data_IF_018631271119
#
_entry.id   IF_018631271119
#
_cell.length_a   1.000
_cell.length_b   1.000
_cell.length_c   1.000
_cell.angle_alpha   90.00
_cell.angle_beta   90.00
_cell.angle_gamma   90.00
#
_symmetry.space_group_name_H-M   'P 1'
#
loop_
_entity.id
_entity.type
_entity.pdbx_description
1 polymer ?
#
# COMPACT_ATOMS: atom_id res chain seq x y z
N UNK A 1 -14.67 -7.08 11.32
CA UNK A 1 -14.18 -8.22 11.01
C UNK A 1 -12.41 -7.84 10.80
N UNK A 2 -11.44 -8.57 11.33
CA UNK A 2 -9.68 -8.54 11.19
C UNK A 2 -9.78 -8.90 9.56
N UNK A 3 -8.51 -8.09 9.45
CA UNK A 3 -8.28 -7.73 7.88
C UNK A 3 -8.28 -8.85 7.07
N UNK A 4 -8.74 -9.10 6.12
CA UNK A 4 -9.14 -10.41 5.35
C UNK A 4 -7.67 -10.97 4.70
N UNK A 5 -7.28 -12.18 5.20
CA UNK A 5 -5.64 -12.49 4.43
C UNK A 5 -6.25 -13.18 2.96
N UNK A 6 -7.50 -13.16 2.31
CA UNK A 6 -7.34 -13.67 1.14
C UNK A 6 -6.43 -13.34 0.17
N UNK A 7 -5.75 -14.09 -0.64
CA UNK A 7 -4.85 -13.56 -1.77
C UNK A 7 -4.79 -12.49 -2.58
N UNK A 8 -6.09 -12.76 -2.76
CA UNK A 8 -6.91 -11.26 -4.03
C UNK A 8 -6.42 -9.76 -3.08
N UNK A 9 -6.44 -9.70 -1.70
CA UNK A 9 -6.90 -8.41 -0.54
C UNK A 9 -4.98 -8.53 -0.30
N UNK A 10 -4.27 -9.29 -0.82
CA UNK A 10 -2.39 -9.32 0.13
C UNK A 10 -2.08 -7.53 0.03
N UNK A 11 -2.64 -6.60 -1.39
CA UNK A 11 -1.92 -5.90 -1.08
C UNK A 11 -2.83 -3.95 0.10
N UNK A 12 -3.82 -4.80 -0.08
CA UNK A 12 -4.54 -3.84 0.98
C UNK A 12 -4.09 -4.13 2.72
N UNK A 13 -3.85 -5.21 2.92
CA UNK A 13 -2.82 -5.51 4.24
C UNK A 13 -2.28 -4.48 4.85
N UNK A 14 -1.59 -3.43 4.23
CA UNK A 14 -1.37 -2.21 4.55
C UNK A 14 -2.46 -0.56 5.24
N UNK A 15 -3.55 -1.24 4.59
CA UNK A 15 -4.22 -0.56 5.36
C UNK A 15 -5.14 -0.89 6.22
N UNK A 16 -4.89 0.19 7.85
CA UNK A 16 -5.30 -0.23 8.77
C UNK A 16 -6.39 0.80 9.24
N UNK A 17 -7.41 0.43 9.53
CA UNK A 17 -8.41 1.10 9.81
C UNK A 17 -9.19 0.65 11.43
N UNK A 18 -8.40 1.36 12.43
CA UNK A 18 -8.85 0.80 13.99
C UNK A 18 -10.22 1.36 14.28
N UNK A 19 -10.90 0.10 14.62
CA UNK A 19 -12.31 0.48 14.74
C UNK A 19 -12.97 1.06 16.15
N UNK A 20 -11.79 1.76 17.09
CA UNK A 20 -12.54 2.53 17.82
C UNK A 20 -11.71 4.13 17.54
N UNK A 21 -11.13 4.41 16.64
CA UNK A 21 -10.43 5.48 16.12
C UNK A 21 -10.89 5.91 14.92
N UNK A 22 -11.19 6.94 14.76
CA UNK A 22 -11.27 7.90 13.50
C UNK A 22 -10.23 7.89 12.30
N UNK A 23 -9.24 7.20 12.24
CA UNK A 23 -7.79 7.02 11.57
C UNK A 23 -7.91 5.69 11.18
N UNK A 24 -7.54 5.81 9.30
CA UNK A 24 -6.86 4.81 8.38
C UNK A 24 -5.51 4.88 8.64
N UNK A 25 -4.56 3.72 8.55
CA UNK A 25 -3.04 4.29 9.04
C UNK A 25 -2.86 3.64 7.64
N UNK A 26 -2.27 4.02 6.29
CA UNK A 26 -1.43 3.18 5.33
C UNK A 26 -0.15 3.27 5.74
N UNK A 27 0.52 2.05 6.10
CA UNK A 27 1.75 1.34 6.79
C UNK A 27 2.56 1.35 5.43
N UNK A 28 3.64 2.35 5.87
CA UNK A 28 4.67 2.47 4.48
C UNK A 28 6.08 1.47 5.39
N UNK A 29 6.30 0.45 4.96
CA UNK A 29 7.56 0.06 5.05
C UNK A 29 8.94 1.09 5.21
N UNK A 30 9.90 0.60 5.61
CA UNK A 30 10.82 1.60 6.60
C UNK A 30 10.55 2.74 6.84
N UNK A 31 9.81 3.27 6.82
CA UNK A 31 9.41 5.03 7.06
C UNK A 31 8.03 4.74 8.38
N UNK A 32 9.12 4.06 9.46
CA UNK A 32 8.85 4.14 11.10
C UNK A 32 7.33 3.37 11.00
N UNK A 33 6.59 2.28 10.49
CA UNK A 33 5.44 1.74 10.35
C UNK A 33 5.51 0.98 11.95
N UNK A 34 6.42 0.33 12.18
CA UNK A 34 6.16 -0.92 13.37
C UNK A 34 5.74 -0.09 15.15
N UNK A 35 6.37 1.45 14.61
CA UNK A 35 6.34 2.50 15.88
C UNK A 35 4.85 3.20 15.65
N UNK A 36 4.62 3.29 14.59
CA UNK A 36 3.21 3.69 14.30
C UNK A 36 2.00 2.67 14.37
N UNK A 37 2.31 1.02 14.32
CA UNK A 37 1.09 0.42 14.12
C UNK A 37 1.32 0.41 16.53
N UNK A 38 2.63 0.36 16.88
CA UNK A 38 2.88 0.00 18.25
C UNK A 38 2.32 1.36 18.78
N UNK A 39 1.95 2.32 18.61
CA UNK A 39 0.90 3.87 19.18
C UNK A 39 -0.23 3.17 18.47
N UNK A 40 -0.69 3.01 17.83
CA UNK A 40 -2.28 2.48 17.53
C UNK A 40 -2.61 1.57 18.55
N UNK A 41 -2.11 0.85 18.47
CA UNK A 41 -2.09 -0.32 20.12
C UNK A 41 -2.42 0.19 21.07
N UNK A 42 -1.62 1.29 21.45
CA UNK A 42 -1.61 1.68 22.96
C UNK A 42 -0.43 0.64 23.50
N UNK A 43 0.64 0.29 22.77
CA UNK A 43 1.93 -0.37 23.05
C UNK A 43 1.91 -2.00 22.87
N UNK A 44 2.73 -2.71 22.26
CA UNK A 44 2.48 -3.91 22.05
C UNK A 44 4.17 -5.00 22.17
N UNK A 45 3.59 -5.86 23.38
CA UNK A 45 4.94 -6.55 23.85
C UNK A 45 5.43 -7.86 22.92
N UNK A 46 4.33 -8.13 21.82
CA UNK A 46 4.32 -9.23 21.04
C UNK A 46 4.74 -8.90 19.42
N UNK A 47 4.24 -9.26 18.56
CA UNK A 47 4.66 -9.19 17.02
C UNK A 47 3.84 -7.88 16.77
N UNK A 48 4.04 -6.59 16.79
CA UNK A 48 3.20 -5.37 16.13
C UNK A 48 2.40 -5.71 15.16
N UNK A 49 3.04 -6.46 13.92
CA UNK A 49 2.35 -6.50 12.45
C UNK A 49 1.45 -7.49 12.72
N UNK A 50 1.48 -8.64 13.16
CA UNK A 50 0.36 -9.60 13.68
C UNK A 50 -1.01 -8.87 14.61
N UNK A 51 0.02 -8.48 15.65
CA UNK A 51 -1.00 -7.68 16.55
C UNK A 51 -2.29 -6.89 15.93
N UNK A 52 -2.14 -5.75 15.25
CA UNK A 52 -2.48 -5.03 14.58
C UNK A 52 -3.41 -5.38 13.59
N UNK A 53 -3.27 -6.50 12.73
CA UNK A 53 -4.00 -7.23 11.82
C UNK A 53 -5.25 -7.96 12.38
N UNK A 54 -4.76 -8.13 13.59
CA UNK A 54 -5.98 -9.00 14.32
C UNK A 54 -7.22 -8.21 14.91
N UNK A 55 -6.96 -6.62 15.13
CA UNK A 55 -7.76 -5.55 15.43
C UNK A 55 -8.15 -4.94 14.19
N UNK A 56 -7.35 -4.23 13.36
CA UNK A 56 -7.71 -3.48 12.41
C UNK A 56 -8.65 -3.88 11.07
N UNK A 57 -9.23 -3.44 10.54
CA UNK A 57 -10.47 -3.81 9.24
C UNK A 57 -9.72 -2.80 7.99
N UNK A 58 -11.00 -2.89 7.08
CA UNK A 58 -10.49 -1.92 6.10
C UNK A 58 -12.13 -0.51 6.66
N UNK A 59 -11.08 0.26 5.82
CA UNK A 59 -12.56 1.47 6.64
C UNK A 59 -14.13 1.34 5.57
N UNK A 60 -15.18 1.56 6.20
CA UNK A 60 -16.03 1.27 5.25
C UNK A 60 -16.76 2.91 4.46
N UNK A 61 -16.15 3.41 5.09
CA UNK A 61 -16.24 5.32 4.00
C UNK A 61 -15.12 6.05 3.85
N UNK A 62 -15.19 7.11 3.63
CA UNK A 62 -13.93 7.90 3.76
C UNK A 62 -13.98 8.89 4.34
N UNK A 63 -14.70 9.36 5.81
CA UNK A 63 -15.16 10.24 6.57
C UNK A 63 -14.40 10.23 7.80
N UNK A 64 -13.37 9.83 7.62
CA UNK A 64 -12.23 10.21 9.21
C UNK A 64 -10.60 10.14 8.09
N UNK A 65 -9.79 10.64 9.38
CA UNK A 65 -8.47 11.00 8.33
C UNK A 65 -7.64 10.02 8.08
N UNK A 66 -7.14 9.85 6.94
CA UNK A 66 -6.23 8.70 6.11
C UNK A 66 -5.01 9.29 5.97
N UNK A 67 -4.28 8.11 6.85
CA UNK A 67 -2.79 9.08 7.04
C UNK A 67 -1.63 8.04 6.63
N UNK A 68 -0.24 8.50 6.39
CA UNK A 68 0.66 8.00 5.70
C UNK A 68 2.05 8.37 6.36
N UNK A 69 2.99 7.70 6.62
CA UNK A 69 4.46 8.36 7.18
C UNK A 69 5.51 8.22 5.66
N UNK A 70 5.67 9.08 5.21
CA UNK A 70 6.91 8.58 4.23
C UNK A 70 8.45 9.29 4.62
N UNK A 71 9.36 8.52 3.41
CA UNK A 71 10.97 8.37 4.35
C UNK A 71 11.73 9.30 2.87
N UNK A 72 12.51 9.95 2.89
CA UNK A 72 13.55 10.70 2.06
C UNK A 72 13.64 9.56 1.36
N UNK A 73 13.58 9.04 0.03
CA UNK A 73 13.60 7.73 -0.39
C UNK A 73 15.78 7.05 -0.53
N UNK A 74 16.49 7.87 -0.74
CA UNK A 74 17.92 7.65 -0.05
C UNK A 74 17.76 6.94 1.07
N UNK A 75 17.35 7.72 2.34
CA UNK A 75 16.86 7.30 3.69
C UNK A 75 16.45 5.89 3.63
N UNK A 76 15.43 5.44 2.94
CA UNK A 76 14.39 4.32 2.86
C UNK A 76 15.46 3.06 1.93
N UNK A 77 16.26 3.63 0.86
CA UNK A 77 16.81 2.63 0.36
C UNK A 77 17.78 1.95 1.39
N UNK A 78 18.74 2.76 1.99
CA UNK A 78 20.01 1.84 2.98
C UNK A 78 18.87 1.09 4.10
N UNK A 79 17.61 2.01 4.43
CA UNK A 79 16.99 1.41 5.79
C UNK A 79 16.59 0.04 5.76
N UNK A 80 16.25 -0.58 4.18
CA UNK A 80 15.34 -1.27 3.32
C UNK A 80 17.09 -2.31 3.48
N UNK A 81 18.09 -1.97 2.67
CA UNK A 81 18.81 -2.92 2.51
C UNK A 81 19.81 -3.59 4.01
N UNK A 82 20.08 -2.46 5.03
CA UNK A 82 20.92 -3.30 6.34
C UNK A 82 19.97 -3.98 6.63
N UNK A 83 18.41 -3.76 6.66
CA UNK A 83 18.01 -4.31 7.02
C UNK A 83 16.77 -5.86 6.49
N UNK A 84 17.09 -5.77 5.48
CA UNK A 84 16.33 -6.89 4.46
C UNK A 84 17.29 -8.07 3.62
N UNK A 85 18.39 -6.70 2.70
CA UNK A 85 19.10 -7.69 2.05
C UNK A 85 20.37 -7.73 2.30
N UNK A 86 21.12 -6.88 3.35
CA UNK A 86 22.63 -6.99 3.47
C UNK A 86 22.69 -7.83 4.37
N UNK A 87 24.40 -7.84 4.81
CA UNK A 87 24.64 -9.10 5.98
C UNK A 87 24.09 -9.41 6.68
N UNK A 88 23.92 -10.99 6.80
CA UNK A 88 23.32 -11.64 8.08
C UNK A 88 21.79 -11.97 7.75
N UNK A 89 21.59 -11.14 6.83
CA UNK A 89 20.05 -11.51 6.24
C UNK A 89 19.46 -12.45 5.39
N UNK A 90 20.80 -13.17 4.76
CA UNK A 90 20.57 -14.37 3.94
C UNK A 90 20.71 -15.88 5.19
N UNK A 91 20.79 -15.58 6.22
CA UNK A 91 20.39 -16.90 6.98
C UNK A 91 19.07 -16.30 7.74
N UNK A 92 18.46 -15.27 8.22
CA UNK A 92 17.51 -14.95 9.04
C UNK A 92 16.22 -14.15 7.99
N UNK A 93 16.23 -13.84 6.69
CA UNK A 93 15.45 -12.67 6.24
C UNK A 93 14.16 -13.54 5.63
N UNK A 94 13.25 -13.09 5.98
CA UNK A 94 12.21 -13.58 4.74
C UNK A 94 11.83 -12.67 3.49
N UNK A 95 12.50 -11.83 3.43
CA UNK A 95 12.29 -10.74 2.33
C UNK A 95 14.20 -10.98 1.16
N UNK A 96 15.02 -11.92 1.80
CA UNK A 96 16.30 -12.37 1.23
C UNK A 96 16.37 -12.83 0.61
N UNK A 97 15.70 -14.28 0.55
CA UNK A 97 15.39 -15.58 -0.28
C UNK A 97 14.70 -15.46 -1.70
N UNK A 98 13.09 -14.46 -1.26
CA UNK A 98 12.59 -14.18 -2.34
C UNK A 98 13.29 -13.32 -3.77
N UNK A 99 13.96 -12.17 -3.14
CA UNK A 99 14.69 -11.27 -3.31
C UNK A 99 16.30 -12.15 -4.51
N UNK A 100 16.85 -12.92 -4.03
CA UNK A 100 17.97 -13.42 -4.52
C UNK A 100 17.11 -14.71 -5.84
N UNK A 101 16.26 -15.20 -5.38
CA UNK A 101 15.49 -15.82 -6.37
C UNK A 101 15.06 -15.03 -7.61
N UNK A 102 14.41 -13.73 -7.17
CA UNK A 102 13.88 -12.43 -8.23
C UNK A 102 15.07 -12.13 -9.62
N UNK A 103 15.94 -11.88 -8.50
CA UNK A 103 17.34 -11.14 -9.19
C UNK A 103 18.58 -11.91 -9.72
N UNK A 104 18.57 -13.45 -9.17
CA UNK A 104 19.25 -14.28 -9.95
C UNK A 104 20.89 -14.27 -9.17
N UNK A 105 20.51 -14.40 -7.82
CA UNK A 105 21.34 -14.20 -6.97
C UNK A 105 21.67 -14.96 -6.21
N UNK A 106 22.80 -16.11 -5.99
CA UNK A 106 22.76 -17.35 -4.77
C UNK A 106 21.89 -16.69 -3.76
N UNK A 107 21.65 -17.70 -2.55
CA UNK A 107 20.65 -17.74 -1.98
C UNK A 107 22.10 -17.13 -0.49
N UNK A 108 22.77 -17.93 -0.81
CA UNK A 108 24.12 -17.16 0.47
C UNK A 108 25.22 -16.03 -0.07
N UNK A 109 24.45 -15.50 -1.10
CA UNK A 109 25.52 -13.88 -1.63
C UNK A 109 25.33 -13.27 -0.76
N UNK A 110 25.99 -12.31 -0.31
CA UNK A 110 26.11 -10.93 0.50
C UNK A 110 26.62 -9.91 -0.58
N UNK A 111 25.47 -9.23 -1.38
CA UNK A 111 25.34 -8.62 -1.91
C UNK A 111 25.83 -6.98 -1.33
N UNK A 112 26.61 -6.19 -2.32
CA UNK A 112 26.97 -4.87 -1.55
C UNK A 112 25.71 -4.42 -2.11
N UNK A 113 25.28 -2.78 -1.39
CA UNK A 113 24.34 -1.95 -1.72
C UNK A 113 24.25 -1.88 -3.04
N UNK A 114 25.25 -1.60 -3.90
CA UNK A 114 25.67 -1.03 -5.27
C UNK A 114 24.99 -2.37 -6.14
N UNK A 115 25.29 -3.49 -5.42
CA UNK A 115 24.54 -4.64 -6.45
C UNK A 115 23.00 -5.25 -6.21
N UNK A 116 22.73 -4.28 -5.03
CA UNK A 116 21.50 -4.60 -4.88
C UNK A 116 20.46 -3.19 -5.50
N UNK A 117 21.44 -2.21 -5.46
CA UNK A 117 20.41 -1.40 -6.17
C UNK A 117 20.64 -1.40 -8.19
N UNK A 118 21.59 -1.97 -8.72
CA UNK A 118 21.68 -2.46 -10.06
C UNK A 118 20.54 -3.23 -10.44
N UNK A 119 20.84 -4.26 -9.27
CA UNK A 119 19.61 -5.35 -9.58
C UNK A 119 18.32 -4.88 -9.53
N UNK A 120 17.79 -4.01 -8.95
CA UNK A 120 16.38 -2.99 -8.91
C UNK A 120 16.39 -2.36 -10.27
N UNK A 121 17.21 -1.57 -10.95
CA UNK A 121 17.73 -0.56 -11.42
C UNK A 121 17.00 -1.81 -13.08
N UNK A 122 17.87 -2.40 -13.45
CA UNK A 122 18.29 -3.19 -14.77
C UNK A 122 17.33 -3.98 -14.66
N UNK A 123 16.13 -4.47 -13.93
CA UNK A 123 15.50 -6.20 -14.12
C UNK A 123 14.35 -5.21 -15.03
N UNK A 124 13.35 -6.32 -15.64
CA UNK A 124 12.56 -6.03 -16.05
C UNK A 124 11.26 -6.14 -15.86
N UNK A 125 10.99 -6.62 -14.05
CA UNK A 125 9.86 -6.72 -13.51
C UNK A 125 9.14 -5.07 -12.70
N UNK A 126 8.27 -5.21 -12.75
CA UNK A 126 7.60 -3.49 -12.97
C UNK A 126 7.62 -3.57 -11.01
N UNK A 127 8.28 -2.04 -11.29
CA UNK A 127 8.15 -1.71 -9.56
C UNK A 127 7.00 -1.55 -8.92
N UNK A 128 6.04 -2.06 -9.66
CA UNK A 128 4.67 -2.15 -8.62
C UNK A 128 4.71 -3.30 -8.10
N UNK A 129 5.20 -4.23 -8.84
CA UNK A 129 5.26 -5.59 -8.48
C UNK A 129 6.15 -5.93 -7.08
N UNK A 130 7.59 -4.86 -6.78
CA UNK A 130 8.64 -5.34 -6.14
C UNK A 130 7.80 -5.76 -4.66
N UNK A 131 8.82 -6.22 -3.77
CA UNK A 131 8.57 -6.51 -2.32
C UNK A 131 8.42 -5.22 -1.62
N UNK A 132 7.54 -5.11 -0.72
CA UNK A 132 6.60 -4.24 -0.32
C UNK A 132 8.20 -2.93 0.38
N UNK A 133 9.13 -3.63 0.80
CA UNK A 133 10.00 -2.84 1.99
C UNK A 133 11.10 -1.85 0.57
N UNK A 134 11.33 -2.76 -0.67
CA UNK A 134 12.46 -1.97 -1.81
C UNK A 134 11.52 -1.84 -2.83
N UNK A 135 10.18 -1.88 -2.99
CA UNK A 135 8.95 -0.78 -3.47
C UNK A 135 9.31 0.42 -3.61
N UNK A 136 8.81 1.48 -5.09
CA UNK A 136 8.76 2.51 -4.66
C UNK A 136 7.06 3.20 -3.76
N UNK A 137 7.53 3.99 -3.15
CA UNK A 137 6.25 3.80 -1.42
C UNK A 137 5.12 4.76 -2.60
N UNK A 138 5.36 5.63 -3.76
CA UNK A 138 3.74 5.76 -4.66
C UNK A 138 3.07 4.74 -4.56
N UNK A 139 3.44 3.28 -5.16
CA UNK A 139 2.67 2.16 -5.46
C UNK A 139 2.44 0.97 -4.16
N UNK A 140 3.16 1.45 -2.99
CA UNK A 140 2.97 0.89 -1.51
C UNK A 140 1.94 1.97 -1.15
N UNK A 141 2.22 2.82 -0.92
CA UNK A 141 1.01 3.75 -0.76
C UNK A 141 -0.51 3.84 -1.51
N UNK A 142 -0.23 2.75 -2.56
CA UNK A 142 -1.93 3.14 -3.50
C UNK A 142 -2.05 4.68 -3.91
N UNK A 143 -1.50 5.43 -4.59
CA UNK A 143 -1.28 7.16 -4.62
C UNK A 143 -2.18 6.79 -5.77
N UNK A 144 -2.65 6.28 -6.45
CA UNK A 144 -3.43 6.59 -7.94
C UNK A 144 -4.92 6.38 -7.30
N UNK A 145 -4.71 5.69 -5.84
CA UNK A 145 -6.37 5.25 -5.75
C UNK A 145 -6.43 6.15 -4.47
N UNK A 146 -5.56 6.37 -3.69
CA UNK A 146 -5.82 7.12 -2.27
C UNK A 146 -5.02 7.88 -1.83
N UNK A 147 -5.72 8.86 -1.58
CA UNK A 147 -5.11 10.60 -1.30
C UNK A 147 -5.14 10.53 -0.02
N UNK A 148 -4.25 10.34 1.27
CA UNK A 148 -3.92 10.39 2.62
C UNK A 148 -4.82 12.26 3.17
N UNK A 149 -5.26 12.06 3.76
CA UNK A 149 -5.11 13.89 4.74
C UNK A 149 -4.07 14.46 4.95
N UNK A 150 -3.03 13.45 5.55
CA UNK A 150 -2.20 13.54 6.50
C UNK A 150 -0.74 12.55 5.93
N UNK A 151 -0.05 13.19 5.31
CA UNK A 151 1.40 12.57 4.85
C UNK A 151 2.63 12.95 6.01
N UNK A 152 2.95 12.31 7.18
CA UNK A 152 4.23 12.55 7.73
C UNK A 152 5.12 12.69 7.50
N UNK A 153 6.47 12.92 8.01
CA UNK A 153 7.52 12.60 7.25
C UNK A 153 8.36 12.27 8.80
N UNK A 154 8.74 10.91 8.30
CA UNK A 154 9.94 10.22 9.64
C UNK A 154 10.97 11.39 9.94
N UNK A 155 11.63 12.19 8.91
CA UNK A 155 12.83 13.15 9.60
C UNK A 155 12.19 14.23 9.93
N UNK A 156 10.84 14.31 10.12
CA UNK A 156 9.86 15.37 11.23
C UNK A 156 9.24 14.89 12.68
N UNK A 157 9.62 14.38 13.41
CA UNK A 157 9.03 13.69 14.31
C UNK A 157 8.32 14.36 14.86
N UNK A 158 8.61 15.68 15.21
CA UNK A 158 7.61 16.74 16.36
C UNK A 158 6.28 16.84 15.76
N UNK A 159 6.44 16.87 14.16
CA UNK A 159 5.10 17.57 13.55
C UNK A 159 4.42 16.39 13.64
N UNK A 160 5.02 14.88 13.45
CA UNK A 160 3.96 13.69 13.47
C UNK A 160 3.39 13.31 14.85
N UNK A 161 4.45 13.82 16.43
CA UNK A 161 3.86 13.28 17.25
C UNK A 161 2.70 14.42 17.73
N UNK A 162 3.02 15.98 17.63
CA UNK A 162 1.88 16.39 17.30
C UNK A 162 0.65 16.27 16.89
N UNK A 163 0.46 15.70 15.50
CA UNK A 163 -0.64 15.22 14.86
C UNK A 163 -0.96 13.92 15.38
N UNK A 164 -0.21 12.81 15.93
CA UNK A 164 -0.79 11.63 16.36
C UNK A 164 -1.62 12.16 17.98
N UNK A 165 -0.78 13.30 19.14
CA UNK A 165 -1.54 13.63 19.82
C UNK A 165 -3.03 14.40 19.14
N UNK A 166 -2.95 14.92 18.91
CA UNK A 166 -4.41 15.76 18.58
C UNK A 166 -5.52 14.53 17.91
N UNK A 167 -4.91 13.55 17.68
CA UNK A 167 -5.86 12.86 17.37
C UNK A 167 -6.07 11.31 18.30
N UNK A 168 -5.77 12.10 19.83
CA UNK A 168 -5.99 10.93 20.99
C UNK A 168 -4.85 9.58 20.35
N UNK A 169 -3.75 9.76 20.07
CA UNK A 169 -2.73 8.81 20.00
C UNK A 169 -1.75 9.15 20.43
N UNK A 170 -0.97 8.11 21.19
CA UNK A 170 0.51 8.75 21.83
C UNK A 170 1.56 8.11 21.11
N UNK A 171 2.54 8.78 20.81
CA UNK A 171 3.65 8.14 20.21
C UNK A 171 4.48 7.18 21.03
N UNK A 172 4.64 6.18 20.82
CA UNK A 172 5.14 4.89 21.72
C UNK A 172 6.51 4.40 20.79
N UNK A 173 7.42 4.76 21.06
CA UNK A 173 8.78 4.44 20.49
C UNK A 173 8.81 2.92 20.68
N UNK A 174 9.52 1.63 20.03
CA UNK A 174 9.37 0.40 20.26
C UNK A 174 11.00 -0.10 19.62
N UNK A 175 11.48 0.85 19.27
CA UNK A 175 12.69 0.14 19.15
C UNK A 175 14.02 0.68 19.39
N UNK A 176 14.81 0.05 20.28
CA UNK A 176 15.50 0.23 21.56
C UNK A 176 16.90 0.67 20.18
N UNK A 177 17.17 0.26 19.52
CA UNK A 177 18.09 0.44 18.10
C UNK A 177 17.30 0.94 16.86
N UNK A 178 17.44 1.80 16.78
CA UNK A 178 16.88 2.28 15.27
C UNK A 178 18.21 1.76 14.07
N UNK A 179 17.93 1.97 13.28
CA UNK A 179 18.82 1.84 11.97
C UNK A 179 20.31 2.93 11.50
N UNK A 180 20.25 4.17 12.07
CA UNK A 180 20.53 5.39 12.15
C UNK A 180 20.39 6.00 11.11
N UNK A 181 19.83 5.17 10.16
CA UNK A 181 19.64 5.58 8.51
C UNK A 181 19.27 7.22 8.14
N UNK A 182 18.54 7.91 9.67
CA UNK A 182 18.12 9.17 9.25
C UNK A 182 19.24 10.43 9.57
N UNK A 183 19.28 10.78 8.31
CA UNK A 183 20.56 11.94 8.53
C UNK A 183 22.15 11.27 7.58
N UNK A 184 22.20 9.93 8.59
CA UNK A 184 23.42 9.43 7.80
C UNK A 184 23.30 9.03 6.20
N UNK A 185 22.80 9.19 5.26
CA UNK A 185 22.30 8.50 4.06
C UNK A 185 23.42 9.55 3.07
N UNK A 186 23.94 10.82 3.82
CA UNK A 186 24.70 11.81 2.84
C UNK A 186 25.88 11.70 2.70
N UNK A 187 26.60 10.44 3.71
CA UNK A 187 27.96 10.50 4.11
C UNK A 187 28.05 8.75 3.51
N UNK A 188 27.06 8.09 3.35
CA UNK A 188 26.92 6.70 3.57
C UNK A 188 26.83 6.94 1.46
N UNK A 189 26.29 7.46 0.59
CA UNK A 189 25.67 6.82 -0.49
C UNK A 189 26.72 8.00 -0.91
N UNK A 190 27.51 7.07 -2.31
CA UNK A 190 28.40 7.80 -3.50
C UNK A 190 27.60 8.24 -4.49
N UNK A 191 28.16 8.78 -5.54
CA UNK A 191 26.97 9.47 -6.74
C UNK A 191 26.63 8.19 -7.59
N UNK A 192 27.45 7.41 -7.68
CA UNK A 192 26.43 5.90 -8.88
C UNK A 192 25.24 5.70 -8.00
N UNK A 193 25.58 5.07 -6.57
CA UNK A 193 24.38 4.74 -5.77
C UNK A 193 23.12 5.87 -6.05
N UNK A 194 23.37 7.16 -5.56
CA UNK A 194 22.61 8.17 -5.61
C UNK A 194 21.59 8.08 -6.86
N UNK A 195 22.24 7.84 -7.83
CA UNK A 195 21.67 7.77 -9.49
C UNK A 195 20.87 7.03 -9.93
N UNK A 196 21.57 5.50 -9.25
CA UNK A 196 20.49 4.53 -9.72
C UNK A 196 19.02 4.31 -8.43
N UNK A 197 19.31 5.23 -7.42
CA UNK A 197 18.00 5.63 -6.15
C UNK A 197 17.62 6.73 -6.98
N UNK A 198 17.67 7.61 -7.41
CA UNK A 198 16.88 8.80 -8.07
C UNK A 198 15.90 8.05 -9.39
N UNK A 199 16.60 7.14 -10.23
CA UNK A 199 15.87 6.29 -11.01
C UNK A 199 14.99 5.74 -10.56
N UNK A 200 15.26 4.48 -9.64
CA UNK A 200 14.42 3.87 -9.10
C UNK A 200 12.86 4.25 -8.58
N UNK A 201 13.51 5.27 -7.76
CA UNK A 201 12.44 5.69 -6.52
C UNK A 201 11.65 7.50 -7.38
N UNK A 202 12.07 7.83 -8.30
CA UNK A 202 11.81 8.91 -9.39
C UNK A 202 10.68 9.71 -8.84
N UNK A 203 9.49 8.79 -9.12
CA UNK A 203 7.79 8.92 -8.66
C UNK A 203 7.99 9.36 -7.40
N UNK A 204 8.77 8.35 -6.16
CA UNK A 204 8.45 9.09 -4.67
C UNK A 204 8.83 10.26 -4.54
N UNK A 205 10.44 10.91 -5.25
CA UNK A 205 10.80 12.40 -5.06
C UNK A 205 9.98 13.20 -5.82
N UNK A 206 9.47 13.19 -6.95
CA UNK A 206 8.46 13.82 -7.17
C UNK A 206 6.93 14.00 -6.44
N UNK A 207 6.79 12.59 -6.54
CA UNK A 207 5.00 12.63 -5.59
C UNK A 207 5.16 13.49 -4.09
N UNK A 208 6.41 13.04 -3.41
CA UNK A 208 6.26 13.74 -2.07
C UNK A 208 7.27 14.60 -1.94
N UNK A 209 7.75 15.25 -2.75
CA UNK A 209 8.30 16.21 -3.14
C UNK A 209 9.82 16.41 -1.99
N UNK A 210 10.33 15.56 -2.06
CA UNK A 210 11.84 15.27 -1.86
C UNK A 210 13.00 15.73 -2.55
N UNK A 211 13.78 16.79 -2.48
CA UNK A 211 14.98 16.83 -3.48
C UNK A 211 15.51 15.78 -4.02
N UNK A 212 16.18 15.88 -5.42
CA UNK A 212 16.97 14.72 -5.44
C UNK A 212 18.52 15.00 -5.51
N UNK A 213 18.93 16.69 -5.01
CA UNK A 213 20.09 16.36 -4.60
C UNK A 213 20.41 15.69 -3.59
N UNK A 214 21.28 15.37 -3.36
CA UNK A 214 21.67 14.12 -1.78
C UNK A 214 22.40 15.62 -1.00
N UNK A 215 22.99 16.75 -1.09
CA UNK A 215 23.65 17.47 -0.48
C UNK A 215 22.28 18.49 0.20
N UNK A 216 20.90 18.51 -0.32
CA UNK A 216 19.52 18.95 0.27
C UNK A 216 19.92 18.95 1.44
N UNK A 217 19.79 19.59 2.65
CA UNK A 217 19.79 19.20 4.09
C UNK A 217 18.19 19.77 4.19
N UNK A 218 17.40 20.07 3.94
CA UNK A 218 15.86 20.18 4.64
C UNK A 218 14.72 19.29 3.72
N UNK A 219 14.57 18.61 4.67
CA UNK A 219 13.43 17.48 4.19
C UNK A 219 12.27 18.59 3.91
N UNK A 220 10.85 18.38 2.98
CA UNK A 220 9.87 18.57 3.02
C UNK A 220 9.18 18.85 4.14
N UNK A 221 8.39 19.92 4.18
CA UNK A 221 7.34 19.54 5.61
C UNK A 221 5.90 18.39 5.40
N UNK A 222 5.57 18.00 5.99
CA UNK A 222 4.15 16.99 6.53
C UNK A 222 3.06 17.80 5.32
N UNK A 223 2.22 17.19 4.58
CA UNK A 223 1.08 17.44 3.78
C UNK A 223 0.15 17.26 4.29
N UNK A 224 -1.00 18.36 4.34
CA UNK A 224 -2.05 18.38 4.83
C UNK A 224 -3.13 18.33 3.03
N UNK A 225 -4.19 17.74 2.98
CA UNK A 225 -5.22 17.87 2.07
C UNK A 225 -6.04 16.80 2.61
N UNK A 226 -7.42 17.45 1.33
CA UNK A 226 -8.40 16.59 1.51
C UNK A 226 -8.11 15.19 1.02
N UNK A 227 -9.00 14.04 2.13
CA UNK A 227 -8.48 12.55 1.90
C UNK A 227 -9.36 12.26 0.97
N UNK A 228 -9.01 11.09 -0.28
CA UNK A 228 -9.70 10.97 -1.19
C UNK A 228 -9.27 9.51 -1.06
N UNK A 229 -10.50 8.51 -2.02
CA UNK A 229 -10.48 7.05 -1.94
C UNK A 229 -11.21 6.84 -3.40
N UNK A 230 -10.62 6.10 -4.51
CA UNK A 230 -11.44 5.74 -5.85
C UNK A 230 -12.62 4.84 -5.42
N UNK A 231 -13.44 5.31 -6.23
CA UNK A 231 -14.32 4.36 -6.15
C UNK A 231 -14.06 2.34 -6.29
N UNK A 232 -13.13 2.18 -6.97
CA UNK A 232 -12.60 1.30 -7.17
C UNK A 232 -11.59 0.27 -5.52
N UNK A 233 -11.36 0.92 -4.72
CA UNK A 233 -10.76 0.93 -3.23
C UNK A 233 -11.96 0.92 -2.55
N UNK A 234 -12.88 2.28 -2.35
CA UNK A 234 -14.55 1.40 -2.00
C UNK A 234 -14.89 0.51 -1.76
N UNK A 235 -15.26 0.59 -3.28
CA UNK A 235 -15.66 -1.10 -3.31
C UNK A 235 -14.72 -2.14 -3.07
N UNK A 236 -13.63 -2.96 -2.85
CA UNK A 236 -12.63 -3.76 -2.86
C UNK A 236 -12.65 -3.45 -1.21
N UNK A 237 -13.15 -2.31 -0.63
CA UNK A 237 -12.88 -2.83 1.01
C UNK A 237 -14.26 -3.22 1.58
N UNK A 238 -15.19 -2.85 1.10
CA UNK A 238 -16.64 -3.07 1.22
C UNK A 238 -16.91 -4.60 0.81
N UNK A 239 -16.29 -5.42 -0.21
CA UNK A 239 -15.70 -6.79 -0.75
C UNK A 239 -14.95 -7.32 0.57
N UNK A 240 -14.07 -6.95 0.60
CA UNK A 240 -13.14 -7.54 1.82
C UNK A 240 -13.87 -7.52 3.54
N UNK A 241 -14.22 -6.83 3.76
CA UNK A 241 -15.16 -6.67 4.60
C UNK A 241 -16.02 -7.72 4.76
N UNK A 242 -16.82 -7.93 3.74
CA UNK A 242 -17.97 -8.73 3.66
C UNK A 242 -17.22 -10.60 3.44
N UNK A 243 -16.35 -10.59 3.49
CA UNK A 243 -15.42 -11.70 3.09
C UNK A 243 -15.69 -11.97 1.13
N UNK A 244 -16.20 -11.34 0.50
CA UNK A 244 -16.29 -11.52 -0.92
C UNK A 244 -15.41 -11.94 -1.52
N UNK A 245 -15.48 -12.26 -2.78
CA UNK A 245 -14.65 -12.56 -3.61
C UNK A 245 -15.00 -11.88 -5.17
N UNK A 246 -13.61 -11.68 -5.80
CA UNK A 246 -13.82 -11.42 -7.10
C UNK A 246 -14.36 -12.76 -8.03
N UNK A 247 -14.49 -13.97 -7.68
CA UNK A 247 -14.77 -15.31 -7.83
C UNK A 247 -16.75 -15.12 -7.48
N UNK A 248 -16.62 -14.77 -5.84
CA UNK A 248 -18.37 -15.18 -5.74
C UNK A 248 -19.15 -14.09 -5.98
N UNK A 249 -18.89 -12.94 -6.34
CA UNK A 249 -19.21 -11.59 -7.52
C UNK A 249 -19.71 -11.92 -8.53
N UNK A 250 -18.55 -12.76 -9.51
CA UNK A 250 -19.33 -13.44 -10.92
C UNK A 250 -20.18 -14.62 -10.48
N UNK A 251 -20.17 -15.56 -9.59
CA UNK A 251 -21.26 -16.37 -9.25
C UNK A 251 -22.44 -15.95 -8.75
N UNK A 252 -22.38 -15.04 -7.96
CA UNK A 252 -23.98 -14.23 -7.57
C UNK A 252 -24.38 -13.60 -8.73
N UNK A 253 -23.43 -12.98 -9.21
CA UNK A 253 -24.18 -12.06 -10.83
C UNK A 253 -24.71 -13.34 -11.72
N UNK A 254 -24.17 -14.59 -11.76
CA UNK A 254 -24.08 -15.46 -12.10
C UNK A 254 -25.95 -15.94 -12.15
N UNK A 255 -26.11 -16.39 -11.08
CA UNK A 255 -27.47 -16.89 -9.76
C UNK A 255 -28.02 -15.54 -10.53
N UNK A 256 -28.40 -14.61 -10.30
CA UNK A 256 -28.87 -13.83 -10.53
C UNK A 256 -29.75 -13.16 -12.02
N UNK A 257 -28.80 -13.64 -12.92
CA UNK A 257 -29.01 -13.86 -14.05
C UNK A 257 -29.95 -14.77 -14.82
N UNK A 258 -29.68 -15.92 -14.05
CA UNK A 258 -30.30 -17.14 -13.97
C UNK A 258 -31.98 -17.24 -13.53
N UNK A 259 -32.01 -16.61 -12.64
CA UNK A 259 -33.22 -17.03 -12.03
C UNK A 259 -33.86 -15.10 -12.41
N UNK A 260 -33.89 -14.67 -13.15
CA UNK A 260 -34.20 -13.37 -14.56
C UNK A 260 -34.32 -12.27 -13.41
N UNK A 261 -33.43 -11.92 -12.22
CA UNK A 261 -33.23 -10.84 -12.21
C UNK A 261 -32.23 -9.88 -12.66
N UNK A 262 -31.99 -9.83 -13.98
CA UNK A 262 -30.78 -8.93 -14.49
C UNK A 262 -30.48 -7.50 -14.16
N UNK A 263 -31.64 -7.22 -13.41
CA UNK A 263 -30.82 -5.87 -12.62
C UNK A 263 -29.97 -5.70 -11.84
N UNK A 264 -30.06 -7.28 -10.94
CA UNK A 264 -29.49 -7.35 -9.58
C UNK A 264 -27.81 -7.90 -10.65
N UNK A 265 -28.15 -8.77 -11.47
CA UNK A 265 -26.66 -9.35 -12.68
C UNK A 265 -25.97 -8.15 -12.80
N UNK A 266 -26.14 -7.09 -13.69
CA UNK A 266 -25.90 -5.95 -14.15
C UNK A 266 -25.51 -5.19 -13.25
N UNK A 267 -25.67 -4.75 -12.03
CA UNK A 267 -25.11 -4.51 -10.78
C UNK A 267 -23.74 -4.82 -10.66
N UNK A 268 -24.01 -5.97 -10.19
CA UNK A 268 -22.79 -6.92 -9.93
C UNK A 268 -21.75 -6.74 -11.00
N UNK A 269 -22.17 -6.78 -12.26
CA UNK A 269 -21.08 -7.31 -13.28
C UNK A 269 -20.57 -5.40 -13.40
N UNK A 270 -21.24 -4.48 -13.76
CA UNK A 270 -20.86 -2.91 -13.19
C UNK A 270 -19.39 -2.64 -12.20
N UNK A 271 -19.92 -3.57 -10.88
CA UNK A 271 -18.73 -3.86 -9.80
C UNK A 271 -17.50 -4.36 -10.37
N UNK A 272 -17.71 -5.38 -10.69
CA UNK A 272 -16.58 -6.54 -11.02
C UNK A 272 -16.15 -5.52 -12.33
N UNK A 273 -16.32 -4.53 -13.16
CA UNK A 273 -15.83 -4.07 -14.39
C UNK A 273 -15.25 -3.06 -14.09
N UNK A 274 -15.56 -2.11 -12.53
CA UNK A 274 -14.77 -0.99 -12.05
C UNK A 274 -13.36 -1.51 -11.42
N UNK A 275 -13.44 -3.37 -10.92
CA UNK A 275 -12.38 -3.42 -10.48
C UNK A 275 -10.99 -4.35 -11.50
N UNK A 276 -11.37 -4.26 -12.85
CA UNK A 276 -11.46 -4.73 -13.96
C UNK A 276 -11.64 -4.39 -15.21
N UNK A 277 -11.24 -3.32 -15.26
CA UNK A 277 -11.57 -2.24 -16.26
C UNK A 277 -11.31 -1.88 -17.73
N UNK A 278 -9.94 -2.86 -18.00
CA UNK A 278 -9.70 -3.16 -19.27
C UNK A 278 -9.83 -4.78 -19.61
N UNK A 279 -11.34 -5.00 -19.52
CA UNK A 279 -12.14 -6.19 -19.42
C UNK A 279 -13.22 -6.09 -20.43
N UNK A 280 -12.71 -6.72 -21.83
CA UNK A 280 -13.91 -6.62 -23.10
C UNK A 280 -14.72 -7.23 -22.63
N UNK A 281 -14.26 -8.56 -21.74
CA UNK A 281 -15.33 -9.85 -21.70
C UNK A 281 -16.51 -9.31 -20.79
N UNK A 282 -16.01 -8.43 -20.06
CA UNK A 282 -17.41 -7.92 -19.11
C UNK A 282 -17.40 -6.68 -19.52
N UNK A 283 -17.74 -5.70 -19.88
CA UNK A 283 -18.24 -4.68 -21.33
C UNK A 283 -18.92 -5.12 -22.40
N UNK A 284 -18.82 -6.48 -22.99
CA UNK A 284 -19.69 -7.08 -23.93
C UNK A 284 -20.84 -7.69 -23.30
N UNK A 285 -21.01 -8.29 -22.25
CA UNK A 285 -21.72 -9.45 -21.25
C UNK A 285 -22.51 -7.98 -20.15
N UNK A 286 -22.02 -6.77 -20.49
CA UNK A 286 -22.65 -5.61 -19.54
C UNK A 286 -23.83 -5.11 -20.74
N UNK A 287 -23.04 -4.59 -21.66
CA UNK A 287 -23.96 -4.40 -23.02
C UNK A 287 -25.40 -5.53 -23.02
N UNK A 288 -25.09 -6.54 -23.40
CA UNK A 288 -26.01 -7.63 -23.74
C UNK A 288 -27.19 -8.18 -22.15
N UNK A 289 -26.53 -7.37 -21.53
CA UNK A 289 -28.03 -7.06 -20.36
C UNK A 289 -28.65 -6.20 -20.04
N UNK A 290 -28.00 -4.97 -20.81
CA UNK A 290 -28.65 -3.61 -20.85
C UNK A 290 -29.84 -3.79 -21.77
N UNK A 291 -29.38 -4.56 -23.46
CA UNK A 291 -30.43 -4.83 -24.35
C UNK A 291 -31.58 -5.37 -23.38
N UNK A 292 -31.45 -6.61 -22.68
CA UNK A 292 -32.22 -7.42 -22.07
C UNK A 292 -33.22 -6.94 -21.54
N UNK A 293 -32.65 -5.90 -20.90
CA UNK A 293 -33.91 -4.87 -20.01
C UNK A 293 -34.59 -4.07 -20.20
N UNK A 294 -33.65 -3.70 -21.00
CA UNK A 294 -34.40 -2.63 -22.02
C UNK A 294 -35.92 -3.18 -22.48
N UNK A 295 -35.34 -4.51 -23.34
CA UNK A 295 -36.79 -5.22 -24.12
C UNK A 295 -37.86 -6.10 -22.80
N UNK A 296 -37.09 -6.14 -21.80
CA UNK A 296 -38.17 -6.22 -21.07
C UNK A 296 -39.23 -5.33 -20.50
N UNK A 297 -38.15 -4.31 -20.42
CA UNK A 297 -39.52 -2.69 -19.84
C UNK A 297 -39.88 -2.62 -21.13
N UNK A 298 -39.80 -2.72 -22.23
CA UNK A 298 -40.60 -2.08 -23.82
C UNK A 298 -41.45 -3.12 -23.42
N UNK A 299 -41.79 -4.46 -23.63
CA UNK A 299 -42.45 -5.37 -23.52
C UNK A 299 -43.68 -4.93 -22.70
N UNK A 300 -43.62 -4.91 -21.03
CA UNK A 300 -44.56 -4.59 -20.32
C UNK A 300 -45.41 -3.31 -20.13
N UNK A 301 -44.68 -2.35 -21.00
CA UNK A 301 -44.91 -1.22 -21.44
C UNK A 301 -46.42 -1.19 -22.52
N UNK A 302 -46.30 -2.31 -23.42
CA UNK A 302 -47.43 -2.76 -24.39
C UNK A 302 -48.77 -3.59 -24.00
N UNK A 303 -48.24 -4.17 -22.78
CA UNK A 303 -49.35 -4.88 -21.59
C UNK A 303 -50.35 -3.87 -21.19
#
# INVERSE_FOLDING_TARGET
>A
MPINTSPQYVDLKNILHHPDKSITYISNPKAACSTIKNSLLGGCTGNVHRAIEEICEYPNDSNHEIITITRNPYSRAISCYKNKIGWGKETTGNVWLPFARAFGFNAHAKPTFLEFLKALSSTKINPSQFDIHYRPQVFTLHSKDITPSYIGRIEDIKSLKLFLEKNSIKLLTRNPRPTGSTGTYRDEINPEEASLIRLIYAEDFAHYGYSTDLSAMADPAPIRQKPWISERYQLRFRLANLGLTNRDLKRIAARHKKSGNLMASLILKQHLLTMRPNSNKLRASISQLEERIRAQQNKNKDD
#
